data_IF_247581399774
#
_entry.id   IF_247581399774
#
_cell.length_a   1.000
_cell.length_b   1.000
_cell.length_c   1.000
_cell.angle_alpha   90.00
_cell.angle_beta   90.00
_cell.angle_gamma   90.00
#
_symmetry.space_group_name_H-M   'P 1'
#
loop_
_entity.id
_entity.type
_entity.pdbx_description
1 polymer ?
#
# COMPACT_ATOMS: atom_id res chain seq x y z
N UNK A 1 -41.88 4.80 -19.98
CA UNK A 1 -40.47 5.09 -20.58
C UNK A 1 -39.92 3.38 -20.45
N UNK A 2 -38.80 3.57 -21.40
CA UNK A 2 -37.95 1.73 -21.01
C UNK A 2 -36.72 2.51 -20.01
N UNK A 3 -36.48 1.53 -19.59
CA UNK A 3 -35.19 1.59 -18.50
C UNK A 3 -34.09 2.64 -19.22
N UNK A 4 -32.92 3.14 -18.57
CA UNK A 4 -31.81 3.81 -18.79
C UNK A 4 -30.97 2.79 -19.20
N UNK A 5 -30.51 2.08 -20.10
CA UNK A 5 -28.79 1.40 -20.39
C UNK A 5 -28.02 2.41 -19.64
N UNK A 6 -27.46 1.09 -18.94
CA UNK A 6 -26.00 1.70 -17.85
C UNK A 6 -24.59 2.33 -19.22
N UNK A 7 -23.91 2.71 -18.67
CA UNK A 7 -22.96 3.17 -19.79
C UNK A 7 -21.74 1.92 -20.05
N UNK A 8 -21.51 0.67 -19.13
CA UNK A 8 -20.99 -0.68 -19.44
C UNK A 8 -21.88 -1.31 -21.26
N UNK A 9 -23.26 -0.97 -21.03
CA UNK A 9 -23.81 -1.64 -22.17
C UNK A 9 -23.67 -0.62 -23.35
N UNK A 10 -22.94 1.06 -23.13
CA UNK A 10 -22.64 1.65 -24.33
C UNK A 10 -21.73 1.54 -24.40
N UNK A 11 -20.40 1.17 -24.05
CA UNK A 11 -19.28 0.52 -24.25
C UNK A 11 -19.28 -0.49 -25.16
N UNK A 12 -20.04 -1.62 -24.66
CA UNK A 12 -20.04 -2.89 -25.63
C UNK A 12 -20.16 -2.57 -27.25
N UNK A 13 -21.53 -2.10 -27.34
CA UNK A 13 -21.62 -1.91 -28.70
C UNK A 13 -20.46 -0.92 -29.68
N UNK A 14 -19.80 -0.47 -28.87
CA UNK A 14 -18.52 -0.07 -29.36
C UNK A 14 -17.59 -1.06 -29.83
N UNK A 15 -17.41 -2.14 -29.66
CA UNK A 15 -16.85 -3.16 -30.10
C UNK A 15 -16.80 -3.51 -31.17
N UNK A 16 -18.41 -3.67 -31.30
CA UNK A 16 -18.75 -4.56 -32.54
C UNK A 16 -18.30 -3.87 -33.85
N UNK A 17 -18.71 -2.77 -34.16
CA UNK A 17 -18.75 -1.78 -35.28
C UNK A 17 -17.43 -1.21 -35.87
N UNK A 18 -16.66 -1.98 -35.46
CA UNK A 18 -14.81 -1.77 -36.26
C UNK A 18 -14.56 -2.56 -37.03
N UNK A 19 -15.33 -2.24 -38.40
CA UNK A 19 -14.62 -3.01 -39.94
C UNK A 19 -13.62 -1.96 -40.13
N UNK A 20 -12.37 -2.07 -40.56
CA UNK A 20 -11.42 -1.43 -41.11
C UNK A 20 -11.57 -0.83 -42.78
N UNK A 21 -12.13 -0.06 -42.85
CA UNK A 21 -11.44 0.44 -44.87
C UNK A 21 -10.46 1.20 -44.71
N UNK A 22 -9.66 0.97 -45.77
CA UNK A 22 -8.24 1.07 -45.70
C UNK A 22 -8.64 2.99 -47.15
N UNK A 23 -8.11 3.53 -46.41
CA UNK A 23 -7.98 5.13 -47.53
C UNK A 23 -6.62 5.88 -46.97
N UNK A 24 -5.93 6.27 -48.62
CA UNK A 24 -4.46 6.49 -48.88
C UNK A 24 -4.39 8.08 -48.90
N UNK A 25 -3.36 8.81 -48.40
CA UNK A 25 -2.33 9.71 -48.80
C UNK A 25 -3.16 10.89 -48.37
N UNK A 26 -3.08 12.50 -48.17
CA UNK A 26 -2.16 13.20 -48.41
C UNK A 26 -1.24 14.16 -47.56
N UNK A 27 -0.41 14.81 -47.90
CA UNK A 27 0.78 15.25 -47.30
C UNK A 27 0.53 16.62 -46.96
N UNK A 28 0.82 17.46 -45.82
CA UNK A 28 1.14 19.09 -46.37
C UNK A 28 2.05 19.72 -44.69
N UNK A 29 3.11 20.05 -45.24
CA UNK A 29 4.28 20.87 -44.47
C UNK A 29 3.64 21.99 -43.71
N UNK A 30 4.58 22.03 -42.06
CA UNK A 30 5.15 23.18 -41.77
C UNK A 30 5.81 23.32 -40.56
N UNK A 31 6.87 22.95 -39.92
CA UNK A 31 7.91 23.79 -39.69
C UNK A 31 7.30 24.88 -38.12
N UNK A 32 8.33 24.59 -37.19
CA UNK A 32 9.25 25.31 -36.64
C UNK A 32 9.81 24.69 -35.53
N UNK A 33 11.16 24.92 -34.92
CA UNK A 33 12.38 24.49 -33.83
C UNK A 33 12.11 24.94 -32.65
N UNK A 34 12.48 24.56 -31.72
CA UNK A 34 13.26 24.41 -30.22
C UNK A 34 13.97 23.34 -29.57
N UNK A 35 15.47 23.41 -30.39
CA UNK A 35 16.57 23.22 -29.26
C UNK A 35 16.30 21.89 -28.23
N UNK A 36 16.95 20.74 -28.33
CA UNK A 36 16.84 19.81 -27.07
C UNK A 36 18.28 20.05 -27.13
N UNK A 37 18.80 20.52 -25.87
CA UNK A 37 20.46 20.16 -25.40
C UNK A 37 20.72 18.90 -25.21
N UNK A 38 21.52 18.57 -25.72
CA UNK A 38 22.37 17.08 -25.23
C UNK A 38 23.06 16.99 -24.07
N UNK A 39 23.44 16.69 -22.62
CA UNK A 39 24.64 16.37 -22.10
C UNK A 39 24.75 14.91 -21.39
N UNK A 40 25.21 13.91 -22.42
CA UNK A 40 26.39 13.86 -21.60
C UNK A 40 26.36 12.50 -20.38
N UNK A 41 26.27 11.58 -20.72
CA UNK A 41 26.28 10.09 -19.97
C UNK A 41 27.59 10.25 -19.57
N UNK A 42 27.89 9.97 -18.12
CA UNK A 42 29.19 10.26 -17.57
C UNK A 42 29.27 8.91 -16.47
N UNK A 43 30.41 8.39 -16.59
CA UNK A 43 30.27 6.69 -15.53
C UNK A 43 31.08 6.76 -14.52
N UNK A 44 29.92 6.64 -13.43
CA UNK A 44 30.99 6.76 -11.59
C UNK A 44 32.09 5.40 -11.87
N UNK A 45 32.91 5.81 -10.97
CA UNK A 45 34.06 5.02 -10.68
C UNK A 45 34.00 4.07 -9.83
N UNK A 46 34.72 3.11 -9.77
CA UNK A 46 34.73 2.07 -8.92
C UNK A 46 34.85 2.46 -7.36
N UNK A 47 33.96 2.22 -6.39
CA UNK A 47 34.63 2.32 -4.63
C UNK A 47 34.05 0.84 -4.26
N UNK A 48 35.26 0.82 -3.27
CA UNK A 48 35.41 -0.94 -3.01
C UNK A 48 34.10 -1.19 -1.63
N UNK A 49 33.24 -1.81 -1.31
CA UNK A 49 32.54 -2.19 -0.16
C UNK A 49 33.34 -3.33 0.68
N UNK A 50 34.16 -2.64 1.68
CA UNK A 50 34.90 -3.38 2.29
C UNK A 50 34.09 -4.23 3.66
N UNK A 51 33.35 -5.32 2.93
CA UNK A 51 32.78 -6.41 3.83
C UNK A 51 33.73 -7.09 4.81
N UNK A 52 32.77 -6.64 6.59
CA UNK A 52 33.26 -7.17 7.41
C UNK A 52 32.90 -8.52 7.69
N UNK A 53 33.62 -9.68 8.05
CA UNK A 53 33.38 -11.21 8.05
C UNK A 53 32.37 -11.59 9.18
N UNK A 54 31.04 -11.14 9.06
CA UNK A 54 30.10 -11.72 10.13
C UNK A 54 29.56 -12.85 9.93
N UNK A 55 30.24 -13.88 10.43
CA UNK A 55 30.15 -15.28 10.36
C UNK A 55 28.52 -15.70 11.48
N UNK A 56 27.84 -15.94 9.99
CA UNK A 56 26.45 -16.22 10.03
C UNK A 56 26.40 -18.24 10.44
N UNK A 57 25.98 -18.46 11.77
CA UNK A 57 25.58 -19.66 12.50
C UNK A 57 24.70 -20.26 11.45
N UNK A 58 25.04 -21.49 11.28
CA UNK A 58 23.88 -22.53 10.16
C UNK A 58 22.75 -22.64 11.33
N UNK A 59 21.47 -22.67 10.95
CA UNK A 59 20.35 -22.98 11.70
C UNK A 59 20.27 -24.86 11.76
N UNK A 60 20.26 -25.67 12.98
CA UNK A 60 20.70 -26.44 13.50
C UNK A 60 19.14 -27.05 12.89
N UNK A 61 19.82 -28.55 12.19
CA UNK A 61 18.41 -29.67 11.60
C UNK A 61 17.99 -29.88 13.06
N UNK A 62 15.99 -30.08 12.77
CA UNK A 62 15.35 -30.43 13.78
C UNK A 62 15.46 -32.22 13.57
N UNK A 63 15.49 -33.30 14.62
CA UNK A 63 15.85 -34.75 14.65
C UNK A 63 14.01 -34.82 14.60
N UNK A 64 14.17 -35.79 13.58
CA UNK A 64 12.71 -36.79 14.24
C UNK A 64 12.17 -37.25 14.53
N UNK A 65 11.31 -37.72 15.36
CA UNK A 65 10.71 -38.48 16.12
C UNK A 65 10.77 -40.07 15.85
N UNK A 66 10.91 -41.33 16.31
CA UNK A 66 11.08 -42.42 15.63
C UNK A 66 9.25 -42.83 15.65
N UNK A 67 9.03 -43.50 14.87
CA UNK A 67 7.33 -44.20 15.02
C UNK A 67 7.22 -44.92 16.22
N UNK A 68 5.52 -45.14 16.44
CA UNK A 68 5.19 -46.28 17.21
C UNK A 68 4.83 -47.82 16.40
N UNK A 69 4.72 -48.97 17.17
CA UNK A 69 4.44 -50.02 16.99
C UNK A 69 3.09 -50.36 16.28
N UNK A 70 3.21 -51.17 15.22
CA UNK A 70 1.32 -51.96 14.60
C UNK A 70 0.71 -52.50 15.16
N UNK A 71 -0.06 -52.89 14.83
CA UNK A 71 -1.33 -53.47 14.13
C UNK A 71 -3.01 -53.91 14.88
N UNK A 72 -3.95 -54.76 14.11
CA UNK A 72 -3.94 -54.97 12.53
C UNK A 72 -5.54 -54.91 12.41
N UNK A 73 -5.92 -55.31 11.36
CA UNK A 73 -7.90 -55.78 10.83
C UNK A 73 -8.35 -54.53 10.13
N UNK A 74 -9.39 -54.85 9.23
CA UNK A 74 -9.56 -55.80 8.36
C UNK A 74 -10.39 -55.70 6.82
N UNK A 75 -10.16 -56.73 6.04
CA UNK A 75 -10.40 -57.03 4.33
C UNK A 75 -11.40 -55.80 3.83
N UNK A 76 -11.52 -56.58 2.75
CA UNK A 76 -12.32 -56.12 1.25
C UNK A 76 -12.07 -54.56 0.60
N UNK A 77 -12.02 -54.23 -0.53
CA UNK A 77 -12.65 -55.10 -1.79
C UNK A 77 -11.83 -54.96 -2.69
N UNK A 78 -11.79 -55.83 -3.67
CA UNK A 78 -11.33 -55.88 -5.23
C UNK A 78 -12.15 -55.15 -6.27
N UNK A 79 -11.05 -54.82 -6.96
CA UNK A 79 -11.34 -54.59 -8.68
C UNK A 79 -10.01 -55.13 -9.41
N UNK A 80 -10.45 -55.79 -10.66
CA UNK A 80 -9.86 -56.21 -11.62
C UNK A 80 -9.24 -55.16 -12.26
N UNK A 81 -8.37 -55.92 -13.21
CA UNK A 81 -8.06 -55.47 -14.41
C UNK A 81 -7.69 -56.31 -15.56
N UNK A 82 -8.21 -56.93 -16.53
CA UNK A 82 -8.34 -58.10 -17.76
C UNK A 82 -7.08 -58.11 -18.75
N UNK A 83 -5.98 -58.71 -19.06
CA UNK A 83 -5.47 -58.94 -19.75
C UNK A 83 -5.65 -59.88 -21.13
N UNK A 84 -5.82 -59.70 -22.20
CA UNK A 84 -6.21 -60.26 -23.53
C UNK A 84 -5.45 -59.60 -24.71
N UNK A 85 -5.34 -60.01 -25.81
CA UNK A 85 -3.86 -59.71 -26.59
C UNK A 85 -3.72 -59.39 -27.87
N UNK A 86 -2.93 -58.91 -28.53
CA UNK A 86 -1.86 -59.14 -29.79
C UNK A 86 -2.56 -59.35 -31.18
N UNK A 87 -1.84 -59.43 -32.28
CA UNK A 87 -0.33 -59.19 -33.01
C UNK A 87 0.20 -58.56 -33.16
N UNK A 88 0.72 -58.80 -34.78
CA UNK A 88 2.02 -57.57 -34.65
C UNK A 88 2.58 -56.84 -36.65
N UNK A 89 2.94 -56.45 -36.91
CA UNK A 89 4.30 -56.94 -37.36
C UNK A 89 5.25 -55.70 -36.44
N UNK A 90 6.59 -55.88 -36.76
CA UNK A 90 7.40 -56.11 -37.56
C UNK A 90 8.99 -56.10 -36.56
N UNK A 91 10.19 -57.25 -37.30
CA UNK A 91 11.59 -57.02 -36.90
C UNK A 91 12.87 -55.96 -37.17
N UNK A 92 13.97 -55.63 -37.04
CA UNK A 92 14.62 -56.79 -36.76
C UNK A 92 15.01 -56.95 -35.57
N UNK A 93 15.70 -58.44 -35.30
CA UNK A 93 16.45 -59.01 -35.50
C UNK A 93 18.02 -58.72 -35.17
N UNK A 94 18.46 -59.48 -33.52
CA UNK A 94 19.21 -59.69 -33.46
C UNK A 94 20.19 -58.98 -32.63
N UNK A 95 20.03 -58.68 -31.71
CA UNK A 95 21.33 -58.22 -30.67
C UNK A 95 20.90 -58.20 -29.09
N UNK A 96 20.87 -59.57 -28.68
CA UNK A 96 20.93 -60.05 -27.55
C UNK A 96 22.26 -60.66 -27.32
N UNK A 97 22.89 -60.52 -26.17
CA UNK A 97 23.91 -61.35 -25.79
C UNK A 97 25.84 -60.93 -26.38
N UNK A 98 25.45 -59.34 -26.41
CA UNK A 98 27.29 -58.65 -26.12
C UNK A 98 27.28 -57.94 -24.89
N UNK A 99 28.48 -58.19 -24.26
CA UNK A 99 28.69 -57.85 -22.90
C UNK A 99 28.44 -56.13 -23.28
N UNK A 100 27.79 -54.90 -22.63
CA UNK A 100 27.58 -53.60 -23.35
C UNK A 100 29.20 -53.46 -22.71
N UNK A 101 29.77 -52.79 -23.74
CA UNK A 101 31.41 -52.08 -23.61
C UNK A 101 31.08 -50.97 -22.93
N UNK A 102 32.90 -50.96 -22.36
CA UNK A 102 32.80 -50.28 -21.21
C UNK A 102 32.61 -48.36 -22.09
N UNK A 103 31.90 -48.28 -23.26
CA UNK A 103 31.77 -47.13 -23.37
C UNK A 103 30.35 -47.11 -23.41
N UNK A 104 29.66 -48.25 -23.83
CA UNK A 104 27.81 -48.31 -23.65
C UNK A 104 27.85 -48.14 -21.97
N UNK A 105 28.57 -48.73 -21.17
CA UNK A 105 28.66 -48.50 -19.67
C UNK A 105 28.49 -47.23 -18.76
N UNK A 106 29.56 -46.16 -19.60
CA UNK A 106 30.00 -45.00 -19.48
C UNK A 106 29.07 -43.87 -19.79
N UNK A 107 28.09 -44.29 -20.97
CA UNK A 107 27.57 -43.08 -21.80
C UNK A 107 26.10 -43.86 -20.95
N UNK A 108 25.62 -44.86 -20.31
CA UNK A 108 24.54 -45.01 -19.56
C UNK A 108 24.37 -44.58 -18.08
N UNK A 109 25.91 -44.81 -17.53
CA UNK A 109 26.19 -44.18 -16.43
C UNK A 109 26.02 -42.65 -17.02
N UNK A 110 26.78 -41.62 -17.90
CA UNK A 110 26.11 -40.40 -17.68
C UNK A 110 25.01 -39.92 -18.31
N UNK A 111 24.08 -40.43 -18.48
CA UNK A 111 22.47 -40.66 -18.92
C UNK A 111 22.08 -40.76 -17.54
N UNK A 112 22.46 -41.21 -16.57
CA UNK A 112 21.75 -41.77 -15.24
C UNK A 112 22.49 -40.81 -14.48
N UNK A 113 23.86 -40.07 -14.58
CA UNK A 113 24.03 -38.91 -13.71
C UNK A 113 23.05 -37.69 -14.13
N UNK A 114 22.89 -38.00 -15.40
CA UNK A 114 22.51 -36.35 -16.16
C UNK A 114 20.93 -36.37 -15.44
N UNK A 115 20.07 -37.62 -15.31
CA UNK A 115 18.51 -37.82 -15.02
C UNK A 115 18.91 -37.70 -13.39
N UNK A 116 19.89 -38.02 -12.93
CA UNK A 116 19.69 -37.75 -11.18
C UNK A 116 20.08 -35.89 -10.77
N UNK A 117 20.97 -35.33 -11.58
CA UNK A 117 21.07 -33.92 -11.44
C UNK A 117 19.98 -33.20 -12.04
N UNK A 118 19.28 -34.10 -13.29
CA UNK A 118 17.58 -33.82 -13.27
C UNK A 118 16.82 -33.51 -12.49
N UNK A 119 16.51 -34.54 -11.98
CA UNK A 119 15.61 -34.43 -10.98
C UNK A 119 15.54 -33.98 -9.60
N UNK A 120 17.10 -33.76 -9.03
CA UNK A 120 17.82 -33.24 -7.97
C UNK A 120 17.56 -31.39 -8.21
N UNK A 121 17.92 -31.25 -9.22
CA UNK A 121 17.63 -29.42 -9.77
C UNK A 121 16.05 -29.50 -9.47
N UNK A 122 14.99 -30.43 -9.89
CA UNK A 122 13.83 -29.94 -10.29
C UNK A 122 12.84 -30.09 -8.82
N UNK A 123 13.74 -30.52 -7.75
CA UNK A 123 13.11 -31.06 -6.70
C UNK A 123 13.21 -29.56 -5.49
N UNK A 124 14.57 -29.17 -6.06
CA UNK A 124 15.21 -27.43 -5.62
C UNK A 124 14.90 -26.63 -6.61
N UNK A 125 13.91 -26.58 -7.32
CA UNK A 125 13.53 -26.11 -8.06
C UNK A 125 12.07 -25.85 -7.59
N UNK A 126 11.68 -26.84 -6.83
CA UNK A 126 10.03 -26.74 -6.63
C UNK A 126 9.88 -26.19 -4.86
N UNK A 127 11.09 -26.32 -4.35
CA UNK A 127 11.05 -26.24 -2.86
C UNK A 127 11.44 -24.67 -2.90
N UNK A 128 11.96 -24.26 -3.81
CA UNK A 128 12.54 -22.79 -4.48
C UNK A 128 11.22 -21.95 -4.10
N UNK A 129 10.39 -22.58 -5.24
CA UNK A 129 8.78 -22.19 -5.54
C UNK A 129 7.84 -21.71 -4.98
N UNK A 130 7.85 -23.32 -3.96
CA UNK A 130 6.94 -22.82 -3.18
C UNK A 130 7.04 -22.20 -1.81
N UNK A 131 8.39 -22.16 -1.56
CA UNK A 131 9.08 -20.62 -0.54
C UNK A 131 8.68 -19.59 -1.10
N UNK A 132 8.91 -19.39 -2.29
CA UNK A 132 8.40 -17.87 -2.66
C UNK A 132 6.77 -17.52 -2.86
N UNK A 133 5.82 -19.01 -3.36
CA UNK A 133 4.43 -18.71 -2.95
C UNK A 133 3.97 -18.46 -1.36
N UNK A 134 4.66 -19.24 -0.70
CA UNK A 134 4.39 -19.06 0.39
C UNK A 134 4.56 -17.51 0.71
N UNK A 135 6.10 -17.23 0.62
CA UNK A 135 6.59 -15.68 0.48
C UNK A 135 5.39 -14.63 0.20
N UNK A 136 4.88 -15.09 -0.99
CA UNK A 136 4.10 -13.84 -1.86
C UNK A 136 2.35 -13.92 -1.06
N UNK A 137 1.99 -15.37 -0.39
CA UNK A 137 0.44 -15.28 -0.26
C UNK A 137 1.08 -14.53 1.59
N UNK A 138 1.71 -14.66 1.89
CA UNK A 138 2.17 -14.24 3.61
C UNK A 138 1.86 -12.79 3.07
N UNK A 139 2.97 -12.34 1.89
CA UNK A 139 2.76 -10.75 2.03
C UNK A 139 1.51 -9.83 1.71
N UNK A 140 0.31 -10.67 0.53
CA UNK A 140 -0.71 -10.57 0.08
C UNK A 140 -1.89 -10.28 1.07
N UNK A 141 -2.05 -11.38 2.10
CA UNK A 141 -2.73 -11.52 2.94
C UNK A 141 -2.25 -10.18 4.20
N UNK A 142 -0.95 -9.85 4.25
CA UNK A 142 -0.84 -8.38 5.14
C UNK A 142 -1.19 -7.09 4.27
N UNK A 143 -1.44 -7.31 3.32
CA UNK A 143 -2.16 -6.11 2.21
C UNK A 143 -3.21 -6.09 3.31
N UNK A 144 -3.74 -5.11 3.81
CA UNK A 144 -5.04 -4.05 4.42
C UNK A 144 -6.37 -4.81 3.00
N UNK A 145 -5.73 -4.22 1.87
CA UNK A 145 -6.72 -4.30 0.55
C UNK A 145 -7.50 -5.62 0.86
N UNK A 146 -6.33 -7.10 0.85
CA UNK A 146 -6.99 -8.32 0.66
C UNK A 146 -7.42 -8.74 1.66
N UNK A 147 -6.85 -8.31 2.96
CA UNK A 147 -7.81 -8.60 4.38
C UNK A 147 -9.34 -8.13 4.70
N UNK A 148 -9.50 -6.51 4.13
CA UNK A 148 -10.54 -6.13 3.52
C UNK A 148 -11.73 -7.00 2.83
N UNK A 149 -11.10 -7.30 1.35
CA UNK A 149 -11.63 -8.49 0.61
C UNK A 149 -12.39 -9.61 1.38
N UNK A 150 -11.02 -10.40 2.16
CA UNK A 150 -11.61 -11.48 3.15
C UNK A 150 -12.81 -11.03 3.70
N UNK A 151 -12.49 -10.45 4.52
CA UNK A 151 -13.64 -10.22 5.67
C UNK A 151 -15.16 -9.55 5.65
N UNK A 152 -15.12 -9.65 3.80
CA UNK A 152 -15.86 -8.49 2.90
C UNK A 152 -16.37 -10.24 2.81
N UNK A 153 -16.12 -11.14 2.19
CA UNK A 153 -16.47 -12.78 1.57
C UNK A 153 -16.55 -13.51 2.72
N UNK A 154 -16.20 -13.52 3.66
CA UNK A 154 -16.27 -13.99 5.16
C UNK A 154 -17.90 -13.54 5.63
N UNK A 155 -18.25 -12.10 5.54
CA UNK A 155 -19.57 -11.73 5.71
C UNK A 155 -20.51 -12.02 4.93
N UNK A 156 -20.10 -11.91 3.44
CA UNK A 156 -20.98 -12.30 2.60
C UNK A 156 -21.56 -13.93 2.60
N UNK A 157 -20.44 -14.89 3.03
CA UNK A 157 -20.67 -16.29 2.90
C UNK A 157 -21.56 -16.54 4.42
N UNK A 158 -21.01 -15.87 5.85
CA UNK A 158 -22.46 -15.62 6.68
C UNK A 158 -23.85 -15.09 6.17
N UNK A 159 -23.73 -14.26 5.66
CA UNK A 159 -25.33 -13.73 4.89
C UNK A 159 -25.82 -14.61 4.10
N UNK A 160 -24.88 -15.73 3.98
CA UNK A 160 -25.75 -16.67 2.59
C UNK A 160 -26.48 -17.50 3.29
N UNK A 161 -25.24 -18.36 4.17
CA UNK A 161 -25.81 -19.59 5.32
C UNK A 161 -26.38 -18.96 6.65
N UNK A 162 -26.59 -18.02 6.91
CA UNK A 162 -28.39 -16.95 7.48
C UNK A 162 -29.51 -17.44 7.03
N UNK A 163 -29.38 -16.57 5.27
CA UNK A 163 -30.26 -16.81 4.68
C UNK A 163 -31.04 -18.25 4.22
N UNK A 164 -29.98 -19.26 3.87
CA UNK A 164 -30.35 -20.45 3.96
C UNK A 164 -30.73 -21.28 5.06
N UNK A 165 -30.46 -21.11 6.54
CA UNK A 165 -31.15 -21.72 7.85
C UNK A 165 -32.46 -21.27 8.13
N UNK A 166 -32.88 -19.72 6.89
CA UNK A 166 -33.58 -18.78 7.76
C UNK A 166 -33.70 -18.27 8.59
N UNK A 167 -32.78 -18.19 9.12
CA UNK A 167 -32.19 -16.64 9.95
C UNK A 167 -33.03 -15.42 9.45
N UNK A 168 -33.07 -14.48 10.49
CA UNK A 168 -33.14 -12.74 10.02
C UNK A 168 -31.31 -12.23 10.38
N UNK A 169 -30.84 -12.26 9.22
CA UNK A 169 -29.42 -11.84 9.39
C UNK A 169 -29.47 -10.67 10.18
N UNK A 170 -30.16 -9.42 10.16
CA UNK A 170 -29.88 -8.19 11.08
C UNK A 170 -30.27 -8.65 12.80
N UNK A 171 -30.77 -9.39 12.85
CA UNK A 171 -31.24 -9.99 14.10
C UNK A 171 -29.84 -10.50 14.48
N UNK A 172 -29.59 -11.69 13.74
CA UNK A 172 -27.90 -12.55 14.48
C UNK A 172 -26.90 -11.21 14.21
N UNK A 173 -26.78 -10.38 13.31
CA UNK A 173 -25.93 -9.21 13.50
C UNK A 173 -26.12 -8.31 14.79
N UNK A 174 -27.26 -8.00 15.22
CA UNK A 174 -27.60 -7.08 16.34
C UNK A 174 -27.21 -8.17 17.45
N UNK A 175 -26.70 -9.10 17.70
CA UNK A 175 -26.73 -9.82 18.76
C UNK A 175 -25.13 -10.10 19.17
N UNK A 176 -24.25 -9.55 17.70
CA UNK A 176 -22.54 -9.91 17.73
C UNK A 176 -22.45 -8.13 18.54
N UNK A 177 -23.02 -7.20 18.07
CA UNK A 177 -22.57 -6.37 19.03
C UNK A 177 -22.63 -6.13 20.42
N UNK A 178 -21.06 -5.92 20.59
CA UNK A 178 -20.82 -5.41 22.07
C UNK A 178 -20.86 -4.22 22.65
N UNK A 179 -21.53 -3.50 23.83
CA UNK A 179 -21.94 -2.52 24.59
C UNK A 179 -20.23 -1.67 24.19
N UNK A 180 -19.39 -2.37 24.32
CA UNK A 180 -17.90 -1.86 23.93
C UNK A 180 -17.50 -1.19 22.94
N UNK A 181 -18.20 -2.11 21.88
CA UNK A 181 -18.36 -1.74 20.46
C UNK A 181 -19.04 -0.68 19.91
N UNK A 182 -20.06 -0.81 20.78
CA UNK A 182 -20.89 0.80 20.08
C UNK A 182 -20.31 1.76 21.09
N UNK A 183 -19.72 1.44 22.13
CA UNK A 183 -19.38 2.85 22.87
C UNK A 183 -17.97 3.64 22.12
N UNK A 184 -17.22 2.47 21.54
CA UNK A 184 -16.07 2.96 20.44
C UNK A 184 -16.34 3.63 19.23
N UNK A 185 -17.65 3.24 18.75
CA UNK A 185 -18.04 3.88 17.92
C UNK A 185 -18.63 5.34 17.96
N UNK A 186 -19.36 5.27 19.52
CA UNK A 186 -19.67 6.61 19.54
C UNK A 186 -18.55 7.62 19.94
N UNK A 187 -17.77 7.44 20.67
CA UNK A 187 -16.58 7.79 20.65
C UNK A 187 -16.29 8.55 19.37
N UNK A 188 -15.63 7.49 18.48
CA UNK A 188 -15.21 8.11 16.97
C UNK A 188 -16.21 8.47 16.18
N UNK A 189 -17.67 8.65 16.33
CA UNK A 189 -18.45 9.38 16.02
C UNK A 189 -18.48 10.64 16.55
N UNK A 190 -18.45 11.16 17.82
CA UNK A 190 -18.34 12.15 18.73
C UNK A 190 -16.64 13.00 18.66
N UNK A 191 -15.67 12.18 18.38
CA UNK A 191 -14.37 12.80 17.62
C UNK A 191 -14.85 13.26 16.31
N UNK A 192 -15.09 12.49 15.37
CA UNK A 192 -15.21 13.04 14.09
C UNK A 192 -16.47 14.44 14.09
N UNK A 193 -17.29 14.17 14.92
CA UNK A 193 -18.64 15.54 15.00
C UNK A 193 -17.38 16.79 15.64
N UNK A 194 -16.26 16.56 16.65
CA UNK A 194 -15.52 17.61 17.08
C UNK A 194 -14.49 17.97 16.08
N UNK A 195 -14.19 17.31 14.68
CA UNK A 195 -13.30 17.58 13.91
C UNK A 195 -13.84 17.79 12.61
N UNK A 196 -15.25 18.05 12.83
CA UNK A 196 -15.40 18.69 11.44
C UNK A 196 -15.28 20.25 12.20
N UNK A 197 -15.64 20.73 10.60
CA UNK A 197 -15.41 22.39 10.64
C UNK A 197 -17.08 23.21 11.12
N UNK A 198 -16.50 24.02 11.90
CA UNK A 198 -17.98 24.58 13.00
C UNK A 198 -18.48 26.18 12.19
N UNK A 199 -17.28 26.16 11.50
CA UNK A 199 -17.45 27.34 10.74
C UNK A 199 -16.80 28.70 10.94
N UNK A 200 -17.26 30.04 11.87
CA UNK A 200 -16.44 30.86 12.39
C UNK A 200 -16.21 30.62 13.75
N UNK A 201 -14.78 30.14 13.77
CA UNK A 201 -14.40 30.34 14.95
C UNK A 201 -13.50 31.15 15.57
N UNK A 202 -13.12 31.41 17.05
CA UNK A 202 -11.93 32.42 17.20
C UNK A 202 -10.36 32.23 16.76
N UNK A 203 -10.20 33.07 16.88
CA UNK A 203 -8.51 32.89 16.47
C UNK A 203 -7.48 31.96 17.61
N UNK A 204 -7.82 32.02 19.09
CA UNK A 204 -7.80 31.23 19.86
C UNK A 204 -7.45 29.22 18.98
N UNK A 205 -9.05 29.41 19.36
CA UNK A 205 -9.66 28.25 18.78
C UNK A 205 -8.49 27.28 17.33
N UNK A 206 -8.91 28.41 16.43
CA UNK A 206 -8.20 27.99 15.24
C UNK A 206 -6.72 27.60 15.76
N UNK A 207 -6.22 28.24 16.34
CA UNK A 207 -4.74 28.25 16.73
C UNK A 207 -4.47 26.22 17.38
N UNK A 208 -5.39 26.09 18.71
CA UNK A 208 -5.48 25.48 19.27
C UNK A 208 -5.69 23.95 17.75
N UNK A 209 -6.90 24.58 17.29
CA UNK A 209 -7.33 23.12 16.28
C UNK A 209 -5.73 22.90 15.11
N UNK A 210 -5.27 24.26 14.74
CA UNK A 210 -3.66 24.06 14.25
C UNK A 210 -2.70 23.13 15.14
N UNK A 211 -2.48 23.36 15.99
CA UNK A 211 -1.43 22.96 17.39
C UNK A 211 -2.11 21.18 17.31
N UNK A 212 -3.29 20.94 17.47
CA UNK A 212 -3.70 19.25 17.44
C UNK A 212 -3.81 18.83 16.17
N UNK A 213 -3.58 18.98 15.32
CA UNK A 213 -3.49 19.10 13.82
C UNK A 213 -1.74 18.44 13.77
N UNK A 214 -0.99 19.27 14.00
CA UNK A 214 0.59 19.06 13.91
C UNK A 214 0.73 18.19 15.04
N UNK A 215 0.90 18.57 16.27
CA UNK A 215 0.62 17.17 17.39
C UNK A 215 0.43 16.03 16.84
N UNK A 216 -0.87 15.54 15.85
CA UNK A 216 -1.24 14.51 15.61
C UNK A 216 -0.39 13.96 14.19
N UNK A 217 0.42 14.68 13.33
CA UNK A 217 1.46 14.82 12.52
C UNK A 217 3.12 13.80 12.88
N UNK A 218 3.33 14.38 14.00
CA UNK A 218 4.29 14.33 14.61
C UNK A 218 4.43 12.78 14.96
N UNK A 219 6.06 12.14 14.03
CA UNK A 219 5.77 10.82 14.29
C UNK A 219 7.69 11.00 15.23
N UNK A 220 7.49 10.84 17.01
CA UNK A 220 8.81 10.67 17.40
C UNK A 220 9.52 9.59 17.60
N UNK A 221 10.59 9.71 16.99
CA UNK A 221 11.60 8.66 16.61
C UNK A 221 12.26 7.99 18.55
N UNK A 222 12.07 7.12 18.96
CA UNK A 222 11.75 6.61 20.26
C UNK A 222 13.52 6.35 20.21
N UNK A 223 14.13 5.69 19.58
CA UNK A 223 15.25 5.37 19.36
C UNK A 223 16.33 6.34 19.47
N UNK A 224 16.40 7.07 18.66
CA UNK A 224 17.15 8.91 18.69
C UNK A 224 17.19 9.32 20.45
N UNK A 225 15.57 9.27 20.99
CA UNK A 225 15.37 9.65 22.24
C UNK A 225 16.20 8.69 23.30
N UNK A 226 15.87 7.55 23.15
CA UNK A 226 16.87 7.35 24.02
C UNK A 226 18.05 7.05 24.11
N UNK A 227 18.83 7.15 22.67
CA UNK A 227 20.33 7.36 22.52
C UNK A 227 20.71 8.91 23.28
N UNK A 228 19.67 9.84 23.37
CA UNK A 228 20.30 11.35 23.49
C UNK A 228 19.51 11.15 24.98
N UNK A 229 18.77 10.32 25.41
CA UNK A 229 18.50 10.55 26.86
C UNK A 229 20.18 9.65 27.90
N UNK A 230 20.19 8.35 27.46
CA UNK A 230 21.70 7.95 28.15
C UNK A 230 22.75 9.01 27.62
N UNK A 231 23.32 9.50 26.67
CA UNK A 231 24.41 10.66 25.94
C UNK A 231 24.14 11.50 27.63
N UNK A 232 23.03 12.24 27.78
CA UNK A 232 22.83 13.42 29.00
C UNK A 232 22.73 12.63 30.43
N UNK A 233 22.29 11.16 30.35
CA UNK A 233 22.78 10.30 31.87
C UNK A 233 24.00 9.98 32.14
N UNK A 234 25.02 9.41 31.24
CA UNK A 234 26.02 8.77 31.11
C UNK A 234 26.85 9.71 32.26
N UNK A 235 27.47 9.43 33.11
CA UNK A 235 28.10 9.83 34.57
C UNK A 235 29.64 10.31 33.80
N UNK A 236 30.20 11.20 33.91
CA UNK A 236 31.36 11.24 33.62
C UNK A 236 33.12 10.56 34.02
N UNK A 237 32.73 10.05 32.88
CA UNK A 237 34.08 8.90 32.96
C UNK A 237 35.38 9.95 32.65
N UNK A 238 36.03 10.01 34.10
CA UNK A 238 37.57 10.35 34.08
C UNK A 238 38.52 9.58 33.62
N UNK A 239 39.41 9.81 32.09
CA UNK A 239 40.15 9.20 31.79
C UNK A 239 41.55 9.39 32.89
N UNK A 240 42.33 8.71 32.75
CA UNK A 240 43.24 7.93 33.81
C UNK A 240 44.60 8.87 32.92
N UNK A 241 44.49 9.69 32.35
CA UNK A 241 45.42 11.10 32.26
C UNK A 241 45.25 12.31 32.61
N UNK A 242 44.06 12.34 33.69
CA UNK A 242 43.41 13.49 35.01
C UNK A 242 42.38 14.19 33.97
N UNK A 243 42.89 14.43 32.18
CA UNK A 243 42.00 15.03 31.45
C UNK A 243 40.53 14.97 31.62
N UNK A 244 39.65 16.06 32.02
CA UNK A 244 37.93 15.17 32.31
C UNK A 244 37.56 15.32 30.39
N UNK A 245 37.32 14.56 29.99
CA UNK A 245 36.69 14.54 28.63
C UNK A 245 35.30 14.39 29.24
N UNK A 246 34.52 15.13 28.24
CA UNK A 246 32.82 15.79 28.25
C UNK A 246 32.57 16.40 29.50
N UNK A 247 32.78 17.73 29.22
CA UNK A 247 31.93 18.72 30.27
C UNK A 247 30.77 18.77 30.28
N UNK A 248 29.94 17.98 29.25
CA UNK A 248 28.64 18.07 28.86
C UNK A 248 27.76 17.18 29.87
N UNK A 249 28.48 15.69 30.35
CA UNK A 249 27.62 14.98 30.98
C UNK A 249 27.57 15.02 32.66
N UNK A 250 26.51 16.60 32.85
CA UNK A 250 26.21 16.84 33.79
C UNK A 250 25.26 15.86 35.01
N UNK A 251 25.88 15.43 35.70
CA UNK A 251 25.20 14.46 37.52
C UNK A 251 23.34 14.76 36.86
N UNK A 252 23.49 13.22 37.22
CA UNK A 252 22.26 12.53 37.09
C UNK A 252 21.59 13.03 38.91
N UNK A 253 21.07 13.64 38.84
CA UNK A 253 20.41 13.58 40.48
C UNK A 253 19.54 15.34 40.12
N UNK A 254 18.38 15.20 40.49
CA UNK A 254 17.46 15.87 40.82
C UNK A 254 17.18 17.31 40.71
N UNK A 255 18.11 18.04 40.38
CA UNK A 255 17.97 19.56 40.24
C UNK A 255 18.13 20.19 38.77
N UNK A 256 16.86 21.12 38.97
CA UNK A 256 16.27 21.26 37.85
C UNK A 256 17.20 22.25 36.73
N UNK A 257 18.31 22.17 36.35
CA UNK A 257 19.01 22.73 35.93
C UNK A 257 19.02 22.79 34.60
N UNK A 258 17.70 24.16 33.98
CA UNK A 258 17.10 24.15 32.58
C UNK A 258 18.60 24.72 31.81
N UNK A 259 19.04 23.97 30.86
CA UNK A 259 20.41 23.97 30.11
C UNK A 259 19.92 24.33 28.75
N UNK A 260 19.49 25.79 28.81
CA UNK A 260 19.08 26.96 27.33
C UNK A 260 19.67 27.29 26.49
N UNK A 261 19.92 26.80 25.33
CA UNK A 261 20.76 27.95 24.22
C UNK A 261 22.13 26.86 24.02
N UNK A 262 22.15 25.61 24.10
CA UNK A 262 23.51 25.05 24.55
C UNK A 262 23.35 24.01 23.21
N UNK A 263 22.41 23.33 22.96
CA UNK A 263 21.69 22.62 22.11
C UNK A 263 21.72 23.04 20.75
N UNK A 264 22.52 22.29 19.73
CA UNK A 264 23.24 22.58 18.40
C UNK A 264 22.51 21.27 17.94
N UNK A 265 20.95 21.64 17.61
CA UNK A 265 20.56 20.28 16.61
C UNK A 265 21.01 20.00 14.72
N UNK A 266 20.65 18.56 14.88
CA UNK A 266 21.85 18.44 13.95
C UNK A 266 20.84 18.68 12.37
N UNK A 267 21.60 19.16 11.15
CA UNK A 267 21.19 19.23 9.75
C UNK A 267 19.76 18.62 9.70
N UNK A 268 19.85 17.34 9.82
CA UNK A 268 18.58 16.71 9.18
C UNK A 268 17.01 16.69 10.47
N UNK A 269 17.22 16.72 11.57
CA UNK A 269 16.10 17.63 12.69
C UNK A 269 15.84 18.94 12.26
N UNK A 270 16.62 19.95 11.65
CA UNK A 270 16.30 21.33 10.69
C UNK A 270 15.58 20.99 9.75
N UNK A 271 16.20 20.08 8.70
CA UNK A 271 15.48 19.71 7.77
C UNK A 271 13.83 19.44 7.86
N UNK A 272 13.95 18.34 8.58
CA UNK A 272 12.38 17.84 9.53
C UNK A 272 11.59 18.97 10.06
N UNK A 273 11.77 20.06 10.59
CA UNK A 273 11.35 21.13 10.66
C UNK A 273 10.89 22.25 9.47
N UNK A 274 11.96 22.05 8.81
CA UNK A 274 11.45 23.17 7.37
C UNK A 274 10.36 22.50 6.89
N UNK A 275 10.94 21.13 6.22
CA UNK A 275 9.73 20.52 5.86
C UNK A 275 8.05 20.79 6.53
N UNK A 276 8.01 20.80 7.60
CA UNK A 276 7.09 20.79 8.26
C UNK A 276 6.10 21.77 8.24
N UNK A 277 6.97 23.06 8.69
CA UNK A 277 6.73 24.25 8.11
C UNK A 277 6.09 24.92 6.51
N UNK A 278 6.99 24.24 5.42
CA UNK A 278 6.52 24.45 4.08
C UNK A 278 5.11 23.85 4.15
N UNK A 279 4.53 22.37 4.40
CA UNK A 279 3.89 21.55 4.62
C UNK A 279 2.73 22.75 5.17
N UNK A 280 2.93 22.92 6.14
CA UNK A 280 1.95 24.33 6.74
C UNK A 280 1.21 25.51 6.08
N UNK A 281 2.56 26.13 5.62
CA UNK A 281 2.26 26.95 4.49
C UNK A 281 1.85 26.70 3.40
N UNK A 282 1.72 25.38 2.54
CA UNK A 282 0.86 24.86 1.98
C UNK A 282 -0.49 24.70 1.88
N UNK A 283 -0.94 24.52 3.44
CA UNK A 283 -2.23 23.99 3.84
C UNK A 283 -3.11 25.93 4.43
N UNK A 284 -2.29 26.04 4.78
CA UNK A 284 -2.89 27.94 5.18
C UNK A 284 -2.91 28.33 3.33
N UNK A 285 -2.28 28.17 2.46
CA UNK A 285 -2.45 28.60 0.80
C UNK A 285 -3.68 28.02 0.46
N UNK A 286 -3.57 26.73 0.76
CA UNK A 286 -5.00 25.98 0.10
C UNK A 286 -6.11 25.98 1.18
N UNK A 287 -5.85 26.94 2.32
CA UNK A 287 -7.84 26.88 3.11
C UNK A 287 -8.70 27.76 2.27
N UNK A 288 -8.27 29.01 1.39
CA UNK A 288 -8.84 29.77 0.32
C UNK A 288 -9.10 28.99 -0.91
N UNK A 289 -10.10 28.17 -0.90
CA UNK A 289 -10.16 27.53 -2.19
C UNK A 289 -11.15 28.42 -3.02
N UNK A 290 -10.61 28.76 -3.88
CA UNK A 290 -11.10 29.24 -5.52
C UNK A 290 -12.02 28.23 -5.68
N UNK A 291 -13.73 29.20 -6.30
CA UNK A 291 -14.70 28.25 -6.59
C UNK A 291 -14.71 28.70 -8.16
N UNK A 292 -14.82 27.56 -9.26
CA UNK A 292 -14.77 27.42 -10.23
C UNK A 292 -16.13 28.70 -10.63
N UNK A 293 -16.00 29.08 -12.06
CA UNK A 293 -16.53 30.07 -12.10
C UNK A 293 -17.58 29.59 -13.86
N UNK A 294 -19.14 29.14 -13.46
CA UNK A 294 -19.92 28.60 -14.71
C UNK A 294 -19.82 29.52 -15.51
N UNK A 295 -19.77 29.29 -17.38
CA UNK A 295 -19.74 29.94 -18.13
C UNK A 295 -21.27 30.79 -18.57
N UNK A 296 -22.21 29.69 -17.86
CA UNK A 296 -23.71 30.15 -17.98
C UNK A 296 -24.55 30.76 -16.97
N UNK A 297 -23.25 31.36 -15.88
CA UNK A 297 -24.16 32.18 -14.88
C UNK A 297 -24.13 33.68 -15.73
N UNK A 298 -25.14 34.31 -15.18
CA UNK A 298 -25.19 35.79 -15.86
C UNK A 298 -24.07 36.84 -14.98
N UNK A 299 -23.50 37.61 -16.01
CA UNK A 299 -22.86 38.82 -15.75
C UNK A 299 -22.50 39.60 -15.16
N UNK A 300 -23.08 39.75 -13.60
CA UNK A 300 -23.46 40.71 -13.34
C UNK A 300 -22.80 42.02 -12.91
N UNK A 301 -21.11 41.95 -13.65
CA UNK A 301 -20.33 42.59 -13.17
C UNK A 301 -19.15 43.34 -14.12
N UNK A 302 -18.46 44.55 -14.12
CA UNK A 302 -17.51 44.92 -14.96
C UNK A 302 -15.67 44.60 -14.80
N UNK A 303 -15.71 44.69 -13.57
CA UNK A 303 -14.65 44.35 -13.29
C UNK A 303 -14.49 42.76 -12.20
N UNK A 304 -13.46 42.31 -11.74
CA UNK A 304 -12.86 41.78 -10.75
C UNK A 304 -13.33 42.36 -9.37
N UNK A 305 -13.14 43.43 -9.04
CA UNK A 305 -13.20 44.40 -7.73
C UNK A 305 -14.73 44.48 -8.02
N UNK A 306 -16.00 45.03 -8.52
CA UNK A 306 -16.96 44.67 -9.00
C UNK A 306 -17.71 43.20 -8.66
N UNK A 307 -17.03 42.52 -9.42
CA UNK A 307 -17.33 40.95 -8.96
C UNK A 307 -17.16 40.43 -7.71
N UNK A 308 -16.18 40.67 -6.79
CA UNK A 308 -15.88 40.82 -5.59
C UNK A 308 -16.98 40.95 -4.39
N UNK A 309 -16.99 42.72 -4.85
CA UNK A 309 -17.94 43.49 -4.00
C UNK A 309 -19.55 42.68 -4.37
N UNK A 310 -20.29 42.61 -5.33
CA UNK A 310 -21.38 41.66 -6.00
C UNK A 310 -21.55 40.51 -5.12
N UNK A 311 -20.28 39.70 -5.20
CA UNK A 311 -20.22 38.58 -4.21
C UNK A 311 -20.26 38.61 -3.03
N UNK A 312 -19.88 40.14 -2.34
CA UNK A 312 -20.18 40.29 -0.83
C UNK A 312 -21.60 40.56 -0.65
N UNK A 313 -22.00 41.48 -1.30
CA UNK A 313 -23.39 41.65 -1.32
C UNK A 313 -24.66 40.47 -1.25
N UNK A 314 -24.69 39.86 -2.37
CA UNK A 314 -24.51 38.38 -2.44
C UNK A 314 -24.85 37.71 -1.45
N UNK A 315 -23.88 37.06 -0.26
CA UNK A 315 -24.19 36.83 0.94
C UNK A 315 -24.87 37.57 2.06
N UNK A 316 -25.14 39.09 2.20
CA UNK A 316 -25.69 39.29 3.16
C UNK A 316 -27.21 39.62 2.71
N UNK A 317 -27.34 40.17 1.55
CA UNK A 317 -28.82 40.28 1.18
C UNK A 317 -29.62 39.52 0.07
N UNK A 318 -28.83 38.23 -0.79
CA UNK A 318 -30.04 37.59 -1.18
C UNK A 318 -30.59 37.13 -0.63
N UNK A 319 -31.00 36.88 1.01
CA UNK A 319 -31.82 36.00 1.72
C UNK A 319 -33.39 37.09 1.67
N UNK A 320 -33.08 38.66 1.67
CA UNK A 320 -33.99 39.64 2.23
C UNK A 320 -34.38 39.86 0.00
N UNK A 321 -33.65 39.57 -0.86
CA UNK A 321 -33.61 39.80 -2.54
C UNK A 321 -33.95 39.12 -3.53
N UNK A 322 -34.41 37.96 -3.21
CA UNK A 322 -34.97 36.65 -3.27
C UNK A 322 -35.51 37.39 -4.45
N UNK A 323 -37.23 37.76 -3.82
CA UNK A 323 -38.42 38.15 -4.47
C UNK A 323 -38.07 39.33 -5.57
N UNK A 324 -37.42 40.13 -4.83
CA UNK A 324 -37.36 41.36 -5.76
C UNK A 324 -36.65 40.53 -7.23
N UNK A 325 -35.49 39.41 -7.31
CA UNK A 325 -35.08 38.92 -8.17
C UNK A 325 -35.80 38.50 -9.35
N UNK A 326 -36.35 37.33 -8.50
CA UNK A 326 -37.52 36.33 -8.75
C UNK A 326 -38.83 37.45 -10.12
N UNK A 327 -39.10 38.18 -9.40
CA UNK A 327 -39.85 39.63 -9.75
C UNK A 327 -39.22 40.19 -11.28
N UNK A 328 -37.86 40.38 -11.28
CA UNK A 328 -36.90 41.02 -12.40
C UNK A 328 -36.74 40.08 -13.50
N UNK A 329 -36.58 38.96 -13.15
CA UNK A 329 -36.80 37.57 -13.58
C UNK A 329 -38.21 37.34 -14.81
N UNK A 330 -39.40 37.31 -13.85
CA UNK A 330 -40.58 37.03 -13.92
C UNK A 330 -40.87 38.63 -15.12
N UNK A 331 -40.20 39.56 -15.35
CA UNK A 331 -40.55 41.04 -15.90
C UNK A 331 -41.52 42.05 -15.07
N UNK A 332 -41.01 42.36 -14.05
CA UNK A 332 -41.70 43.13 -13.42
C UNK A 332 -43.00 43.57 -12.99
N UNK A 333 -43.58 42.63 -13.19
CA UNK A 333 -45.26 42.38 -12.63
C UNK A 333 -44.89 42.41 -11.30
N UNK A 334 -45.59 43.38 -10.81
CA UNK A 334 -45.77 43.49 -8.81
C UNK A 334 -47.01 42.87 -8.59
#
# INVERSE_FOLDING_TARGET
MPPRRTRAAKEADRHDEATPEVKVAESSSSTTASHGISTKTERPPSTAPTKSKAKAKAARHQPLLPDGPSTPTTTTTSSSFSSNPEPPPTSPSAEATRKPTMEDRQARLSTLRSKMAASTRANRREILCEQSRSRSLTSELKTASTSRKLAKAESLLEQRDLRESGEHVERHRNMTYSLEDNEKWDKKLQQKQKSKDQGTIDFADAAQRAYQRQVGLLKPNIALYQKEKEDRTKPLVRNPKGTIANYTARVAEEAQEIHYGTHSPTHDAIDRVVQHLNHEKQIIQNRSRRREEHEDAEVNYINDANKHFNKKLKRFYDKESIEIRENLERGTAL
#
